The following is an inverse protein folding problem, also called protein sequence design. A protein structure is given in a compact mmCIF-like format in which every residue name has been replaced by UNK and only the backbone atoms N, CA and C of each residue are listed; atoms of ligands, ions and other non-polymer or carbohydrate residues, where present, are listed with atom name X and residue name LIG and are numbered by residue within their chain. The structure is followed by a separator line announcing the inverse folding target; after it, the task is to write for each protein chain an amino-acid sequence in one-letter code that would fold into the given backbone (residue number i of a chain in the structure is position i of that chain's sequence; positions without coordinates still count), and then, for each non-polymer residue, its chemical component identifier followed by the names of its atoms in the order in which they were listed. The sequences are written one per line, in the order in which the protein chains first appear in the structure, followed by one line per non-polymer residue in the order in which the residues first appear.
data_IF_821329034064
#
_entry.id   IF_821329034064
#
_cell.length_a   1.000
_cell.length_b   1.000
_cell.length_c   1.000
_cell.angle_alpha   90.00
_cell.angle_beta   90.00
_cell.angle_gamma   90.00
#
_symmetry.space_group_name_H-M   'P 1'
#
loop_
_entity.id
_entity.type
_entity.pdbx_description
1 polymer ?
#
# COMPACT_ATOMS: atom_id res chain seq x y z
N UNK A 1 -12.84 8.25 -6.68
CA UNK A 1 -13.10 8.38 -4.74
C UNK A 1 -12.07 9.73 -4.56
N UNK A 2 -12.59 9.61 -2.90
CA UNK A 2 -12.36 11.19 -2.14
C UNK A 2 -11.76 10.76 -1.11
N UNK A 3 -10.43 11.16 -0.90
CA UNK A 3 -9.62 10.88 0.25
C UNK A 3 -9.69 12.40 1.07
N UNK A 4 -9.79 12.33 2.53
CA UNK A 4 -9.47 13.90 3.03
C UNK A 4 -8.56 13.30 4.23
N UNK A 5 -7.43 14.19 4.28
CA UNK A 5 -6.45 13.95 5.40
C UNK A 5 -6.57 15.09 6.35
N UNK A 6 -6.93 14.95 7.47
CA UNK A 6 -7.23 15.81 8.72
C UNK A 6 -5.19 16.42 9.29
N UNK A 7 -5.20 17.16 9.17
CA UNK A 7 -3.92 17.95 10.48
C UNK A 7 -4.46 18.78 11.00
N UNK A 8 -3.47 19.14 12.22
CA UNK A 8 -3.98 19.85 13.06
C UNK A 8 -3.59 21.47 12.69
N UNK A 9 -3.62 21.92 11.63
CA UNK A 9 -3.71 23.29 11.17
C UNK A 9 -4.53 23.43 9.73
N UNK A 10 -5.70 22.10 9.41
CA UNK A 10 -6.26 22.48 8.12
C UNK A 10 -6.26 21.21 7.35
N UNK A 11 -7.01 21.13 6.50
CA UNK A 11 -7.08 19.24 6.03
C UNK A 11 -6.55 19.58 4.47
N UNK A 12 -6.40 18.67 4.10
CA UNK A 12 -6.48 18.21 2.57
C UNK A 12 -7.38 17.39 2.17
N UNK A 13 -7.96 17.88 0.38
CA UNK A 13 -8.93 16.88 0.32
C UNK A 13 -8.42 16.02 -1.24
N UNK A 14 -8.93 14.53 -1.75
CA UNK A 14 -8.07 14.40 -2.75
C UNK A 14 -9.61 14.39 -3.49
N UNK A 15 -10.20 15.06 -4.49
CA UNK A 15 -11.54 14.65 -4.90
C UNK A 15 -11.51 13.93 -6.25
N UNK A 16 -10.73 13.64 -6.53
CA UNK A 16 -10.71 12.42 -7.93
C UNK A 16 -8.61 12.35 -7.98
N UNK A 17 -8.48 11.58 -8.90
CA UNK A 17 -6.71 10.50 -9.08
C UNK A 17 -5.93 11.67 -9.20
N UNK A 18 -6.47 12.59 -9.96
CA UNK A 18 -5.25 14.06 -10.88
C UNK A 18 -5.04 15.40 -9.53
N UNK A 19 -5.75 15.29 -8.48
CA UNK A 19 -5.57 16.81 -7.50
C UNK A 19 -6.17 16.35 -6.34
N UNK A 20 -4.89 17.20 -5.81
CA UNK A 20 -5.63 18.12 -4.24
C UNK A 20 -5.69 19.23 -3.87
N UNK A 21 -6.27 19.30 -3.42
CA UNK A 21 -6.68 20.85 -2.71
C UNK A 21 -6.07 20.74 -1.07
N UNK A 22 -5.86 22.11 -0.66
CA UNK A 22 -5.75 22.19 1.10
C UNK A 22 -6.45 23.33 1.30
N UNK A 23 -6.88 23.25 2.94
CA UNK A 23 -7.90 23.95 3.39
C UNK A 23 -7.09 24.59 4.33
N UNK A 24 -6.98 25.69 4.76
CA UNK A 24 -5.57 25.82 6.14
C UNK A 24 -6.36 27.04 7.48
N UNK A 25 -5.93 26.57 8.18
CA UNK A 25 -6.46 27.49 10.10
C UNK A 25 -8.45 27.34 10.19
N UNK A 26 -8.19 28.29 11.21
CA UNK A 26 -10.33 27.54 11.40
C UNK A 26 -11.69 28.60 10.48
N UNK A 27 -10.27 29.19 9.42
CA UNK A 27 -11.04 29.94 8.99
C UNK A 27 -11.83 29.19 7.33
N UNK A 28 -10.76 27.97 7.34
CA UNK A 28 -10.67 27.10 6.18
C UNK A 28 -10.12 27.85 4.81
N UNK A 29 -9.39 28.77 4.76
CA UNK A 29 -8.36 29.66 3.64
C UNK A 29 -7.89 28.45 2.45
N UNK A 30 -8.34 28.71 1.14
CA UNK A 30 -7.40 27.83 0.44
C UNK A 30 -6.02 27.70 0.39
N UNK A 31 -5.40 26.71 0.86
CA UNK A 31 -3.82 26.50 1.17
C UNK A 31 -3.52 26.12 -0.68
N UNK A 32 -1.96 25.56 -0.78
CA UNK A 32 -1.52 24.78 -1.56
C UNK A 32 -2.14 23.94 -2.27
N UNK A 33 -2.56 23.65 -3.64
CA UNK A 33 -3.58 22.67 -4.74
C UNK A 33 -2.28 22.43 -5.98
N UNK A 34 -2.38 21.05 -6.63
CA UNK A 34 -1.80 20.41 -7.58
C UNK A 34 -2.83 20.08 -8.16
N UNK A 35 -2.79 19.97 -9.32
CA UNK A 35 -3.70 19.26 -10.59
C UNK A 35 -2.20 17.84 -11.10
N UNK A 36 -2.51 16.73 -11.08
CA UNK A 36 -0.92 16.13 -11.88
C UNK A 36 -1.76 14.91 -12.18
N UNK A 37 -1.48 14.57 -13.91
CA UNK A 37 -2.31 13.25 -14.38
C UNK A 37 -0.90 12.64 -14.69
N UNK A 38 -0.90 11.24 -14.92
CA UNK A 38 0.35 10.64 -15.34
C UNK A 38 0.07 9.27 -16.02
N UNK A 39 0.87 8.92 -16.85
CA UNK A 39 1.11 7.46 -17.78
C UNK A 39 1.70 6.57 -17.46
N UNK A 40 0.95 5.57 -16.38
CA UNK A 40 1.73 4.52 -15.64
C UNK A 40 2.16 3.58 -17.33
N UNK A 41 1.63 3.38 -18.21
CA UNK A 41 2.26 2.07 -19.22
C UNK A 41 3.16 2.92 -20.28
N UNK A 42 3.38 4.50 -20.25
CA UNK A 42 4.27 5.32 -20.70
C UNK A 42 5.45 5.09 -19.92
N UNK A 43 5.56 5.58 -18.45
CA UNK A 43 6.52 5.30 -17.67
C UNK A 43 7.24 3.96 -17.52
N UNK A 44 6.33 2.60 -17.61
CA UNK A 44 6.59 1.25 -17.38
C UNK A 44 7.27 1.04 -19.07
N UNK A 45 7.18 1.29 -20.47
CA UNK A 45 7.50 0.80 -21.72
C UNK A 45 8.65 1.54 -21.71
N UNK A 46 9.03 2.98 -21.16
CA UNK A 46 10.32 3.64 -21.26
C UNK A 46 11.33 3.05 -20.44
N UNK A 47 11.01 2.73 -19.09
CA UNK A 47 11.80 1.92 -18.29
C UNK A 47 11.93 0.72 -18.86
N UNK A 48 11.18 0.07 -19.39
CA UNK A 48 11.74 -1.40 -19.82
C UNK A 48 12.46 -1.13 -21.42
N UNK A 49 12.33 -0.22 -22.22
CA UNK A 49 13.35 0.25 -22.89
C UNK A 49 14.68 0.64 -22.97
N UNK A 50 14.95 1.41 -21.85
CA UNK A 50 15.95 1.74 -21.41
C UNK A 50 16.64 1.08 -20.36
N UNK A 51 16.34 -0.28 -19.85
CA UNK A 51 16.56 -1.15 -19.00
C UNK A 51 16.62 -0.60 -17.67
N UNK A 52 16.00 0.46 -17.51
CA UNK A 52 16.37 1.38 -16.11
C UNK A 52 15.14 1.19 -14.86
N UNK A 53 14.78 -0.02 -13.90
CA UNK A 53 14.09 0.14 -13.53
C UNK A 53 13.97 1.23 -12.24
N UNK A 54 14.98 1.80 -12.08
CA UNK A 54 14.73 2.95 -11.04
C UNK A 54 14.33 4.32 -11.30
N UNK A 55 13.50 4.58 -12.66
CA UNK A 55 13.14 5.10 -13.47
C UNK A 55 11.24 5.12 -13.09
N UNK A 56 10.93 4.31 -12.75
CA UNK A 56 9.57 3.63 -12.29
C UNK A 56 8.58 4.05 -11.09
N UNK A 57 7.68 4.86 -11.95
CA UNK A 57 6.87 5.61 -10.82
C UNK A 57 6.86 4.78 -8.98
N UNK A 58 6.74 3.43 -9.26
CA UNK A 58 6.68 2.29 -8.39
C UNK A 58 7.24 1.22 -8.72
N UNK A 59 8.33 1.20 -7.57
CA UNK A 59 9.02 -0.08 -8.03
C UNK A 59 8.44 -1.31 -7.56
N UNK A 60 8.76 -3.04 -7.53
CA UNK A 60 8.17 -3.81 -7.39
C UNK A 60 7.90 -4.05 -5.86
N UNK A 61 8.66 -3.72 -4.98
CA UNK A 61 8.38 -3.71 -3.46
C UNK A 61 7.83 -2.81 -3.24
N UNK A 62 6.77 -1.69 -3.33
CA UNK A 62 5.42 -0.96 -3.55
C UNK A 62 4.31 -1.70 -3.44
N UNK A 63 4.80 -2.66 -4.74
CA UNK A 63 3.60 -3.65 -4.96
C UNK A 63 3.46 -4.68 -3.87
N UNK A 64 4.57 -5.68 -3.55
CA UNK A 64 4.63 -6.08 -2.39
C UNK A 64 3.97 -5.95 -1.27
N UNK A 65 4.22 -4.90 -0.48
CA UNK A 65 3.87 -4.02 0.81
C UNK A 65 2.61 -3.88 0.23
N UNK A 66 2.08 -3.20 -0.83
CA UNK A 66 0.78 -2.77 -0.73
C UNK A 66 -0.13 -4.16 -0.15
N UNK A 67 0.05 -4.60 -1.19
CA UNK A 67 -0.62 -6.28 -1.29
C UNK A 67 -0.69 -6.86 0.09
N UNK A 68 0.45 -6.81 0.68
CA UNK A 68 0.68 -7.50 1.96
C UNK A 68 -0.18 -7.18 2.92
N UNK A 69 -0.60 -5.55 3.03
CA UNK A 69 -1.03 -5.03 3.76
C UNK A 69 -2.83 -5.24 3.40
N UNK A 70 -3.16 -5.58 2.72
CA UNK A 70 -4.55 -6.24 2.53
C UNK A 70 -4.92 -7.60 2.69
N UNK A 71 -3.31 -8.86 2.91
CA UNK A 71 -3.08 -9.97 3.59
C UNK A 71 -3.48 -9.98 5.07
N UNK A 72 -2.81 -8.99 5.79
CA UNK A 72 -3.06 -8.72 6.80
C UNK A 72 -4.25 -8.29 7.66
N UNK A 73 -5.06 -7.39 6.76
CA UNK A 73 -6.68 -7.26 7.46
C UNK A 73 -7.12 -8.49 7.00
N UNK A 74 -7.06 -8.59 5.70
CA UNK A 74 -7.76 -10.55 5.32
C UNK A 74 -7.97 -11.46 6.79
N UNK A 75 -6.68 -11.57 7.62
CA UNK A 75 -6.56 -12.65 8.58
C UNK A 75 -7.00 -11.84 9.51
N UNK A 76 -7.13 -10.39 9.81
CA UNK A 76 -7.57 -9.51 11.29
C UNK A 76 -8.92 -10.18 10.81
N UNK A 77 -9.55 -9.93 9.65
CA UNK A 77 -11.06 -9.87 9.36
C UNK A 77 -11.42 -11.62 9.88
N UNK A 78 -10.55 -12.94 9.51
CA UNK A 78 -11.02 -13.74 9.41
C UNK A 78 -11.03 -14.51 11.02
N UNK A 79 -10.02 -13.83 11.86
CA UNK A 79 -9.71 -14.20 13.09
C UNK A 79 -10.29 -13.42 14.42
N UNK A 80 -11.31 -12.23 13.33
CA UNK A 80 -12.19 -11.26 14.62
C UNK A 80 -11.35 -10.20 15.68
N UNK A 81 -10.45 -10.33 15.64
CA UNK A 81 -9.88 -9.53 16.48
C UNK A 81 -8.41 -8.65 15.73
N UNK A 82 -7.75 -7.79 16.14
CA UNK A 82 -6.44 -6.66 16.27
C UNK A 82 -5.00 -7.71 16.13
N UNK A 83 -4.62 -7.43 14.86
CA UNK A 83 -2.59 -8.23 15.53
C UNK A 83 -2.38 -7.49 15.23
N UNK A 84 -1.18 -7.40 16.12
CA UNK A 84 0.15 -7.18 16.05
C UNK A 84 1.54 -7.71 15.09
N UNK A 85 1.80 -7.17 14.42
CA UNK A 85 2.42 -7.68 12.96
C UNK A 85 4.49 -6.50 13.34
N UNK A 86 4.89 -7.87 13.68
CA UNK A 86 6.33 -6.82 13.06
C UNK A 86 6.75 -7.44 11.40
N UNK A 87 7.16 -5.97 11.10
CA UNK A 87 7.59 -6.02 9.37
C UNK A 87 8.86 -6.61 9.53
N UNK A 88 9.82 -6.75 10.25
CA UNK A 88 11.19 -6.72 10.50
C UNK A 88 11.38 -8.21 9.94
N UNK A 89 10.30 -9.24 10.70
CA UNK A 89 10.31 -10.57 11.00
C UNK A 89 9.23 -11.30 10.01
N UNK A 90 8.35 -10.20 9.73
CA UNK A 90 7.24 -10.49 8.81
C UNK A 90 6.01 -11.44 9.47
N UNK A 91 6.20 -11.66 10.85
CA UNK A 91 5.62 -12.54 11.92
C UNK A 91 4.81 -11.86 12.66
N UNK A 92 3.51 -12.37 13.75
CA UNK A 92 2.57 -12.31 14.48
C UNK A 92 3.51 -12.67 15.65
N UNK A 93 3.94 -12.03 16.44
CA UNK A 93 4.46 -12.54 17.67
C UNK A 93 3.45 -12.88 19.10
N UNK A 94 4.11 -14.21 18.91
CA UNK A 94 3.46 -14.91 20.08
C UNK A 94 1.78 -14.99 19.70
N UNK A 95 1.71 -15.06 18.33
CA UNK A 95 0.28 -15.88 17.92
C UNK A 95 0.76 -16.61 16.73
N UNK A 96 0.62 -18.16 17.14
CA UNK A 96 1.00 -19.17 16.29
C UNK A 96 -0.50 -19.37 15.29
N UNK A 97 -1.79 -19.08 16.05
CA UNK A 97 -2.71 -18.96 15.08
C UNK A 97 -3.11 -17.90 13.68
N UNK A 98 -2.55 -16.79 13.83
CA UNK A 98 -2.30 -15.64 12.84
C UNK A 98 -0.89 -16.16 12.13
N UNK A 99 -0.44 -17.03 12.57
CA UNK A 99 0.78 -17.41 11.14
C UNK A 99 0.64 -18.31 10.73
N UNK A 100 -0.27 -19.41 11.31
CA UNK A 100 -0.62 -20.28 10.24
C UNK A 100 -1.28 -20.13 8.68
N UNK A 101 -1.81 -18.46 9.06
CA UNK A 101 -2.69 -17.65 8.08
C UNK A 101 -1.94 -17.01 7.09
N UNK A 102 -0.55 -17.05 7.44
CA UNK A 102 0.89 -16.29 6.48
C UNK A 102 0.85 -16.91 4.93
N UNK A 103 0.65 -18.31 4.48
CA UNK A 103 1.07 -18.86 3.91
C UNK A 103 -0.78 -19.91 3.67
N UNK A 104 -0.68 -20.70 2.65
CA UNK A 104 -1.24 -21.78 2.36
C UNK A 104 -0.94 -23.07 1.71
N UNK A 105 -1.39 -23.88 2.04
CA UNK A 105 -1.18 -25.27 1.33
C UNK A 105 -1.18 -25.21 -0.24
N UNK A 106 0.22 -25.80 -0.74
CA UNK A 106 -0.09 -25.12 -2.09
C UNK A 106 -0.54 -27.21 -2.50
N UNK A 107 -1.08 -26.60 -3.57
CA UNK A 107 -1.85 -27.67 -4.24
C UNK A 107 -1.15 -29.11 -4.99
N UNK A 108 -1.17 -29.87 -4.70
CA UNK A 108 -0.70 -31.13 -5.05
C UNK A 108 -0.72 -31.12 -7.10
N UNK A 109 0.47 -30.79 -7.59
CA UNK A 109 1.90 -31.24 -7.23
C UNK A 109 2.88 -30.61 -6.94
N UNK A 110 2.14 -29.07 -7.00
CA UNK A 110 3.25 -28.09 -6.72
C UNK A 110 3.24 -27.74 -5.71
N UNK A 111 4.25 -27.20 -5.38
CA UNK A 111 4.96 -26.81 -4.12
C UNK A 111 6.54 -25.53 -4.64
N UNK A 112 6.17 -24.28 -3.34
CA UNK A 112 7.39 -24.02 -3.29
C UNK A 112 8.38 -24.70 -2.35
N UNK A 113 9.61 -24.74 -3.06
CA UNK A 113 10.76 -24.47 -1.31
C UNK A 113 10.57 -23.50 -0.74
N UNK A 114 10.33 -23.66 0.85
CA UNK A 114 10.26 -22.52 1.57
C UNK A 114 12.18 -22.63 1.79
N UNK A 115 12.65 -21.24 1.52
CA UNK A 115 14.27 -21.12 1.97
C UNK A 115 14.30 -20.73 3.15
N UNK A 116 14.55 -21.48 3.88
CA UNK A 116 15.03 -21.12 5.57
C UNK A 116 15.73 -19.95 6.04
#
# INVERSE_FOLDING_TARGET
MGVLFLGSEGYMEIPNYGMYRTFLGKKKEPGPTARQEGDHFANFIQAVRNRRSDTLNAEIEEGRLSSGLVHLANISYRLGRSLVFDPRTEQFPGDDEANLLRSREYRSPYSIMENN
#
